data_IF_416388925336
#
_entry.id   IF_416388925336
#
_cell.length_a   1.000
_cell.length_b   1.000
_cell.length_c   1.000
_cell.angle_alpha   90.00
_cell.angle_beta   90.00
_cell.angle_gamma   90.00
#
_symmetry.space_group_name_H-M   'P 1'
#
loop_
_entity.id
_entity.type
_entity.pdbx_description
1 polymer ?
#
# COMPACT_ATOMS: atom_id res chain seq x y z
N UNK A 1 3.66 6.61 20.53
CA UNK A 1 3.34 6.24 22.01
C UNK A 1 3.52 4.73 22.03
N UNK A 2 3.64 4.12 21.29
CA UNK A 2 3.27 2.44 21.04
C UNK A 2 5.24 1.88 20.63
N UNK A 3 5.91 2.69 20.53
CA UNK A 3 7.25 2.67 20.55
C UNK A 3 7.99 3.44 21.69
N UNK A 4 8.50 3.30 22.53
CA UNK A 4 9.64 4.15 23.42
C UNK A 4 10.28 4.94 22.91
N UNK A 5 9.79 5.81 22.46
CA UNK A 5 10.51 7.20 21.14
C UNK A 5 9.92 7.61 20.61
N UNK A 6 10.39 9.06 20.42
CA UNK A 6 9.74 10.02 19.67
C UNK A 6 10.01 9.31 18.16
N UNK A 7 8.96 10.22 17.24
CA UNK A 7 8.75 9.96 15.68
C UNK A 7 10.26 10.18 15.39
N UNK A 8 10.72 11.51 15.62
CA UNK A 8 11.63 12.30 15.38
C UNK A 8 13.30 11.30 15.57
N UNK A 9 13.31 10.07 16.68
CA UNK A 9 14.10 9.26 16.74
C UNK A 9 13.86 7.69 16.00
N UNK A 10 12.63 7.69 15.04
CA UNK A 10 12.35 6.26 14.27
C UNK A 10 12.57 6.36 13.20
N UNK A 11 13.16 4.89 12.69
CA UNK A 11 13.05 4.49 11.03
C UNK A 11 12.01 3.11 11.07
N UNK A 12 11.00 3.94 10.35
CA UNK A 12 9.91 3.50 10.11
C UNK A 12 9.57 2.97 8.21
N UNK A 13 8.48 2.13 8.15
CA UNK A 13 8.55 1.66 7.07
C UNK A 13 6.93 1.53 7.08
N UNK A 14 6.11 2.27 6.85
CA UNK A 14 4.21 2.72 6.84
C UNK A 14 3.90 2.09 5.39
N UNK A 15 3.40 0.90 5.22
CA UNK A 15 2.47 0.54 4.12
C UNK A 15 0.96 1.09 4.82
N UNK A 16 0.49 1.46 3.51
CA UNK A 16 -1.34 1.77 3.83
C UNK A 16 -1.74 1.44 2.53
N UNK A 17 -2.71 0.09 3.18
CA UNK A 17 -3.68 -0.40 1.60
C UNK A 17 -4.63 0.67 1.69
N UNK A 18 -5.23 1.41 0.37
CA UNK A 18 -6.26 2.36 0.36
C UNK A 18 -7.75 1.50 -0.37
N UNK A 19 -8.62 2.02 -0.40
CA UNK A 19 -9.84 1.59 -1.24
C UNK A 19 -9.32 1.03 -2.52
N UNK A 20 -8.12 1.69 -3.04
CA UNK A 20 -8.24 1.71 -4.57
C UNK A 20 -6.56 1.07 -4.30
N UNK A 21 -5.30 1.74 -3.70
CA UNK A 21 -3.62 1.08 -3.76
C UNK A 21 -3.11 1.14 -2.65
N UNK A 22 -1.48 1.05 -3.08
CA UNK A 22 -1.16 0.22 -1.95
C UNK A 22 -0.04 1.64 -1.86
N UNK A 23 0.43 2.35 -0.92
CA UNK A 23 1.42 2.91 -0.84
C UNK A 23 2.94 2.53 0.51
N UNK A 24 3.56 2.74 0.05
CA UNK A 24 4.74 2.20 0.95
C UNK A 24 5.77 3.25 1.38
N UNK A 25 5.86 3.95 2.10
CA UNK A 25 6.63 5.21 2.83
C UNK A 25 7.75 4.73 3.48
N UNK A 26 8.82 4.93 3.07
CA UNK A 26 10.43 5.20 4.25
C UNK A 26 10.36 6.89 5.19
N UNK A 27 10.05 6.42 6.39
CA UNK A 27 10.38 7.49 7.53
C UNK A 27 11.43 7.58 8.05
N UNK A 28 12.34 8.19 8.18
CA UNK A 28 14.14 8.13 8.94
C UNK A 28 14.09 9.16 9.27
N UNK A 29 13.90 9.58 10.92
CA UNK A 29 14.14 10.77 11.69
C UNK A 29 13.35 11.75 11.60
N UNK A 30 11.71 11.46 11.94
CA UNK A 30 10.46 12.23 11.72
C UNK A 30 10.46 12.86 10.11
N UNK A 31 11.02 12.13 8.82
CA UNK A 31 10.66 12.63 7.72
C UNK A 31 10.83 11.47 6.97
N UNK A 32 9.94 11.98 5.67
CA UNK A 32 9.29 10.67 4.82
C UNK A 32 10.98 11.09 3.50
N UNK A 33 11.62 9.97 3.73
CA UNK A 33 13.19 10.19 2.62
C UNK A 33 12.77 9.16 1.25
N UNK A 34 11.80 8.09 1.18
CA UNK A 34 11.25 7.30 0.01
C UNK A 34 9.69 7.32 0.35
N UNK A 35 9.08 6.87 -1.40
CA UNK A 35 7.88 6.31 -1.29
C UNK A 35 7.86 5.59 -2.71
N UNK A 36 6.62 4.49 -3.00
CA UNK A 36 6.12 4.64 -4.21
C UNK A 36 5.09 5.69 -4.57
N UNK A 37 5.37 5.33 -5.75
CA UNK A 37 3.84 5.94 -6.96
C UNK A 37 3.13 5.97 -6.48
N UNK A 38 2.44 4.51 -6.50
CA UNK A 38 0.84 3.82 -6.00
C UNK A 38 0.32 3.93 -6.90
N UNK A 39 0.65 4.44 -8.43
CA UNK A 39 -0.82 4.87 -9.45
C UNK A 39 0.25 4.30 -10.67
N UNK A 40 -0.72 3.88 -11.91
CA UNK A 40 -0.51 3.87 -13.23
C UNK A 40 0.62 3.00 -13.16
N UNK A 41 0.40 1.52 -12.52
CA UNK A 41 1.91 0.33 -12.68
C UNK A 41 2.84 0.94 -12.13
N UNK A 42 2.91 1.26 -10.79
CA UNK A 42 3.85 1.49 -10.20
C UNK A 42 3.53 1.09 -8.55
N UNK A 43 4.36 0.05 -7.86
CA UNK A 43 4.46 -0.50 -6.64
C UNK A 43 3.67 -1.41 -6.45
N UNK A 44 3.50 -2.33 -5.44
CA UNK A 44 2.13 -3.66 -5.68
C UNK A 44 0.96 -2.86 -6.12
N UNK A 45 0.38 -4.35 -6.75
CA UNK A 45 -1.31 -4.59 -6.90
C UNK A 45 -1.73 -3.78 -5.87
N UNK A 46 -3.14 -2.98 -5.96
CA UNK A 46 -4.09 -2.58 -5.05
C UNK A 46 -5.48 -3.20 -5.61
N UNK A 47 -6.61 -2.86 -4.74
CA UNK A 47 -8.15 -3.34 -5.15
C UNK A 47 -8.27 -2.29 -6.86
N UNK A 48 -7.65 -1.68 -7.07
CA UNK A 48 -7.23 -1.07 -8.97
C UNK A 48 -6.39 -1.03 -9.76
N UNK A 49 -5.34 -0.89 -8.88
CA UNK A 49 -3.79 -0.66 -9.28
C UNK A 49 -3.81 -1.76 -9.69
N UNK A 50 -2.88 -2.31 -10.90
CA UNK A 50 -2.28 -3.26 -11.24
C UNK A 50 -0.96 -3.65 -10.39
N UNK A 51 -0.55 -2.37 -10.48
CA UNK A 51 1.15 -2.39 -9.82
C UNK A 51 1.85 -2.56 -10.97
N UNK A 52 3.01 -2.71 -10.72
CA UNK A 52 4.43 -2.95 -12.05
C UNK A 52 3.88 -3.77 -12.75
N UNK A 53 3.99 -3.55 -14.06
CA UNK A 53 3.81 -4.42 -15.43
C UNK A 53 4.87 -5.03 -16.49
N UNK A 54 5.04 -5.59 -16.58
CA UNK A 54 6.04 -5.56 -18.07
C UNK A 54 6.02 -4.69 -19.18
N UNK A 55 6.59 -3.90 -19.34
CA UNK A 55 6.96 -2.99 -20.48
C UNK A 55 6.33 -3.62 -21.77
N UNK A 56 6.83 -5.17 -22.12
CA UNK A 56 6.72 -6.03 -23.20
C UNK A 56 5.93 -5.55 -23.78
N UNK A 57 4.83 -6.43 -22.38
CA UNK A 57 3.61 -6.89 -22.39
C UNK A 57 2.16 -5.71 -22.75
N UNK A 58 2.87 -4.52 -22.14
CA UNK A 58 2.22 -2.68 -22.55
C UNK A 58 2.19 -2.63 -23.58
N UNK A 59 3.36 -2.73 -24.56
CA UNK A 59 3.46 -2.27 -25.39
C UNK A 59 2.96 -3.49 -26.62
N UNK A 60 2.93 -4.86 -26.36
CA UNK A 60 2.03 -5.37 -27.32
C UNK A 60 0.66 -5.37 -27.04
N UNK A 61 0.61 -4.68 -25.97
CA UNK A 61 -1.50 -4.57 -25.89
C UNK A 61 -1.43 -3.12 -26.85
N UNK A 62 -0.69 -1.99 -26.73
CA UNK A 62 -0.88 -1.00 -27.24
C UNK A 62 -0.62 -1.37 -29.11
N UNK A 63 0.51 -2.13 -29.44
CA UNK A 63 0.54 -1.92 -30.95
C UNK A 63 -0.08 -2.94 -31.80
N UNK A 64 -0.12 -4.20 -30.91
CA UNK A 64 -0.91 -5.49 -31.63
C UNK A 64 -2.38 -5.56 -31.65
N UNK A 65 -2.65 -5.08 -30.45
CA UNK A 65 -4.24 -5.28 -30.12
C UNK A 65 -4.69 -4.10 -29.97
N UNK A 66 -4.58 -2.91 -30.25
CA UNK A 66 -4.76 -1.48 -30.88
C UNK A 66 -5.40 -0.98 -30.23
N UNK A 67 -5.32 -1.05 -28.49
CA UNK A 67 -6.10 0.06 -27.65
C UNK A 67 -5.22 1.01 -27.57
N UNK A 68 -6.08 1.76 -27.61
CA UNK A 68 -6.10 3.33 -27.34
C UNK A 68 -5.31 3.47 -25.59
N UNK A 69 -4.66 4.87 -25.35
CA UNK A 69 -3.85 5.13 -24.38
C UNK A 69 -5.13 5.19 -23.04
N UNK A 70 -6.21 6.12 -23.50
CA UNK A 70 -7.30 6.19 -22.61
C UNK A 70 -7.42 4.48 -22.39
N UNK A 71 -7.90 3.80 -23.03
CA UNK A 71 -8.08 2.12 -22.74
C UNK A 71 -7.14 1.57 -22.04
N UNK A 72 -5.90 1.68 -22.12
CA UNK A 72 -4.83 0.69 -21.33
C UNK A 72 -4.72 1.72 -19.64
N UNK A 73 -4.74 3.11 -19.68
CA UNK A 73 -5.18 3.69 -18.40
C UNK A 73 -6.37 2.61 -17.53
N UNK A 74 -7.40 2.67 -17.93
CA UNK A 74 -8.37 1.99 -17.65
C UNK A 74 -8.52 0.79 -17.56
N UNK A 75 -7.63 0.02 -18.02
CA UNK A 75 -7.31 -1.41 -17.39
C UNK A 75 -5.82 -1.40 -16.02
N UNK A 76 -5.71 -0.47 -16.51
CA UNK A 76 -4.07 -0.21 -15.35
C UNK A 76 -4.45 0.11 -13.86
N UNK A 77 -5.85 0.84 -14.09
CA UNK A 77 -6.03 1.97 -12.92
C UNK A 77 -7.48 1.55 -12.38
N UNK A 78 -8.44 0.93 -13.21
CA UNK A 78 -9.68 1.04 -12.67
C UNK A 78 -10.96 -0.49 -12.87
N UNK A 79 -9.93 -1.26 -13.68
CA UNK A 79 -10.60 -2.56 -14.21
C UNK A 79 -9.63 -3.80 -13.90
N UNK A 80 -8.51 -3.32 -13.21
CA UNK A 80 -7.11 -3.90 -12.99
C UNK A 80 -7.78 -4.98 -11.76
N UNK A 81 -6.41 -5.64 -11.14
CA UNK A 81 -6.32 -7.12 -10.15
C UNK A 81 -7.46 -7.62 -9.96
N UNK A 82 -8.31 -6.99 -8.88
CA UNK A 82 -9.68 -7.87 -8.46
C UNK A 82 -11.05 -7.86 -9.61
N UNK A 83 -10.80 -7.18 -10.05
CA UNK A 83 -11.62 -6.43 -11.20
C UNK A 83 -11.72 -7.78 -12.57
N UNK A 84 -10.81 -7.72 -12.90
CA UNK A 84 -10.31 -8.64 -14.00
C UNK A 84 -10.47 -10.20 -13.88
N UNK A 85 -10.53 -10.47 -12.43
CA UNK A 85 -10.49 -12.04 -11.50
C UNK A 85 -11.73 -12.57 -11.38
N UNK A 86 -12.46 -11.64 -11.02
CA UNK A 86 -13.82 -12.00 -10.16
C UNK A 86 -14.40 -10.69 -10.37
N UNK A 87 -14.37 -9.98 -10.85
CA UNK A 87 -15.39 -8.88 -11.55
C UNK A 87 -16.36 -8.29 -10.64
N UNK A 88 -15.21 -8.08 -9.33
CA UNK A 88 -15.52 -6.88 -8.23
C UNK A 88 -14.14 -6.08 -7.91
N UNK A 89 -13.91 -5.15 -7.46
CA UNK A 89 -13.16 -4.02 -6.56
C UNK A 89 -13.68 -4.25 -5.32
N UNK A 90 -15.15 -4.18 -4.98
CA UNK A 90 -15.69 -3.75 -3.53
C UNK A 90 -14.55 -5.40 -2.23
N UNK A 91 -14.23 -4.18 -1.15
CA UNK A 91 -13.65 -4.99 -0.18
C UNK A 91 -14.42 -5.87 0.55
N UNK A 92 -15.69 -6.10 0.72
CA UNK A 92 -16.43 -6.35 1.34
C UNK A 92 -16.73 -7.82 0.38
N UNK A 93 -17.26 -7.62 -1.17
CA UNK A 93 -17.41 -8.47 -1.83
C UNK A 93 -16.57 -9.36 -1.82
N UNK A 94 -15.22 -9.15 -2.32
CA UNK A 94 -13.70 -9.68 -1.66
C UNK A 94 -13.82 -10.74 -0.68
N UNK A 95 -13.99 -9.93 0.33
CA UNK A 95 -13.91 -10.47 1.73
C UNK A 95 -15.16 -11.65 1.97
N UNK A 96 -16.20 -11.45 1.39
CA UNK A 96 -17.53 -12.42 1.36
C UNK A 96 -16.59 -13.75 0.39
N UNK A 97 -16.23 -13.44 -0.76
CA UNK A 97 -16.08 -14.59 -1.43
C UNK A 97 -14.57 -15.39 -0.82
N UNK A 98 -13.87 -14.78 -0.28
CA UNK A 98 -12.92 -15.69 0.71
C UNK A 98 -13.37 -17.17 1.04
N UNK A 99 -14.80 -16.88 1.77
CA UNK A 99 -14.97 -18.07 2.02
C UNK A 99 -14.93 -19.59 0.92
N UNK A 100 -15.64 -19.20 -0.21
CA UNK A 100 -16.00 -20.48 -0.99
C UNK A 100 -15.21 -20.35 -2.72
N UNK A 101 -14.07 -19.03 -2.64
CA UNK A 101 -13.67 -18.77 -3.72
C UNK A 101 -11.92 -19.06 -3.47
N UNK A 102 -11.45 -20.20 -3.91
CA UNK A 102 -10.32 -20.28 -3.76
C UNK A 102 -9.46 -19.62 -4.97
N UNK A 103 -9.75 -18.48 -6.05
CA UNK A 103 -9.26 -17.82 -7.19
C UNK A 103 -9.18 -16.24 -6.09
N UNK A 104 -10.24 -15.91 -5.71
CA UNK A 104 -9.75 -14.57 -4.89
C UNK A 104 -8.82 -15.12 -3.58
N UNK A 105 -8.72 -15.88 -3.17
CA UNK A 105 -7.66 -16.73 -2.00
C UNK A 105 -6.13 -16.37 -2.57
N UNK A 106 -5.82 -16.84 -3.74
CA UNK A 106 -4.96 -16.67 -4.33
C UNK A 106 -4.58 -15.43 -4.98
N UNK A 107 -5.40 -14.39 -5.54
CA UNK A 107 -5.13 -13.07 -5.63
C UNK A 107 -4.31 -12.28 -4.41
N UNK A 108 -5.92 -12.61 -2.96
CA UNK A 108 -4.88 -12.02 -1.96
C UNK A 108 -3.87 -12.37 -1.62
N UNK A 109 -3.51 -13.63 -1.84
CA UNK A 109 -1.93 -13.90 -1.05
C UNK A 109 -0.87 -13.75 -2.30
N UNK A 110 -1.51 -13.25 -3.54
CA UNK A 110 -0.59 -12.24 -4.40
C UNK A 110 0.13 -11.08 -3.98
N UNK A 111 -1.41 -10.57 -3.76
CA UNK A 111 -1.48 -8.97 -3.26
C UNK A 111 -0.48 -8.83 -2.11
N UNK A 112 -0.39 -9.87 -1.05
CA UNK A 112 -0.28 -9.80 0.21
C UNK A 112 1.54 -10.03 -0.22
N UNK A 113 1.98 -11.19 -1.29
CA UNK A 113 3.25 -11.72 -1.33
C UNK A 113 4.12 -9.94 -2.64
N UNK A 114 3.65 -9.13 -3.30
CA UNK A 114 3.74 -8.23 -3.68
C UNK A 114 4.14 -7.24 -2.77
N UNK A 115 3.04 -6.62 -1.67
CA UNK A 115 3.46 -5.65 -0.53
C UNK A 115 4.28 -6.21 0.19
N UNK A 116 4.76 -7.81 0.46
CA UNK A 116 5.86 -8.34 1.25
C UNK A 116 7.16 -7.97 0.38
N UNK A 117 7.24 -8.18 -0.86
CA UNK A 117 8.58 -7.11 -1.40
C UNK A 117 8.41 -6.00 -1.48
N UNK A 118 7.62 -5.12 -1.23
CA UNK A 118 7.61 -3.36 -1.80
C UNK A 118 8.46 -3.12 -0.33
N UNK A 119 7.66 -3.81 0.43
CA UNK A 119 8.20 -3.48 2.43
C UNK A 119 10.01 -3.64 2.20
N UNK A 120 9.94 -5.03 1.32
CA UNK A 120 11.29 -5.62 1.94
C UNK A 120 12.31 -4.68 0.77
N UNK A 121 12.10 -4.33 -0.46
CA UNK A 121 12.63 -3.25 -1.12
C UNK A 121 12.97 -2.14 -0.02
N UNK A 122 12.34 -1.73 0.68
CA UNK A 122 12.76 -0.24 1.50
C UNK A 122 13.45 -1.05 2.90
N UNK A 123 13.65 -1.74 2.90
CA UNK A 123 14.90 -2.03 4.16
C UNK A 123 16.03 -2.04 4.22
N UNK A 124 16.21 -1.53 2.31
CA UNK A 124 17.86 -1.09 1.81
C UNK A 124 17.95 0.14 2.23
N UNK A 125 16.77 0.96 1.95
CA UNK A 125 16.70 2.30 2.18
C UNK A 125 16.99 2.76 3.57
N UNK A 126 16.98 1.97 4.89
CA UNK A 126 17.21 2.57 6.06
C UNK A 126 18.09 1.64 6.36
N UNK A 127 19.40 0.75 5.74
CA UNK A 127 20.60 0.05 6.16
C UNK A 127 20.15 -1.09 6.65
N UNK A 128 18.42 -1.54 6.84
CA UNK A 128 18.35 -2.87 7.56
C UNK A 128 17.86 -2.36 8.55
N UNK A 129 17.84 -0.51 9.53
CA UNK A 129 18.01 -0.15 10.67
C UNK A 129 16.21 -0.35 10.68
N UNK A 130 15.50 -0.88 11.29
CA UNK A 130 13.97 -0.26 11.36
C UNK A 130 13.32 -0.54 12.71
N UNK A 131 13.25 0.04 13.25
CA UNK A 131 12.35 0.09 14.41
C UNK A 131 10.78 -0.16 14.46
N UNK A 132 10.19 -0.04 13.67
CA UNK A 132 8.65 -0.80 13.04
C UNK A 132 8.01 -0.65 11.93
N UNK A 133 7.56 -1.71 11.24
CA UNK A 133 6.34 -2.07 10.10
C UNK A 133 5.41 -1.36 10.86
N UNK A 134 4.76 -0.28 10.45
CA UNK A 134 3.49 -0.25 10.44
C UNK A 134 2.52 -0.39 9.21
N UNK A 135 1.46 -1.24 9.44
CA UNK A 135 0.68 -1.51 8.20
C UNK A 135 -0.80 -0.82 8.78
N UNK A 136 -1.35 -0.13 8.15
CA UNK A 136 -2.73 0.84 8.07
C UNK A 136 -3.60 0.31 6.74
N UNK A 137 -5.03 0.07 7.22
CA UNK A 137 -6.19 0.13 6.45
C UNK A 137 -7.10 -1.01 6.62
N UNK A 138 -8.32 -0.90 5.83
CA UNK A 138 -9.48 -1.87 6.58
C UNK A 138 -9.22 -2.83 6.27
N UNK A 139 -8.40 -3.59 5.10
CA UNK A 139 -7.78 -4.81 4.78
C UNK A 139 -6.96 -5.35 5.45
N UNK A 140 -6.19 -5.41 6.20
CA UNK A 140 -5.93 -5.36 7.72
C UNK A 140 -6.82 -6.18 8.76
N UNK A 141 -8.21 -5.95 9.04
CA UNK A 141 -9.29 -6.21 9.75
C UNK A 141 -9.36 -8.03 9.26
N UNK A 142 -8.94 -8.28 8.11
CA UNK A 142 -8.74 -9.79 7.14
C UNK A 142 -8.08 -10.35 7.98
N UNK A 143 -7.97 -11.07 9.21
CA UNK A 143 -6.66 -12.03 9.71
C UNK A 143 -6.34 -12.68 8.57
N UNK A 144 -6.25 -13.14 7.90
CA UNK A 144 -6.13 -14.57 6.71
C UNK A 144 -4.93 -13.50 6.41
N UNK A 145 -5.33 -12.11 5.34
CA UNK A 145 -4.37 -11.03 4.63
C UNK A 145 -3.27 -10.50 5.19
N UNK A 146 -3.77 -9.96 6.73
CA UNK A 146 -2.61 -9.93 7.79
C UNK A 146 -1.91 -11.31 7.94
N UNK A 147 -2.28 -12.05 7.99
CA UNK A 147 -1.48 -13.23 8.22
C UNK A 147 -0.33 -13.69 7.29
N UNK A 148 -0.73 -13.48 5.92
CA UNK A 148 0.19 -14.19 4.79
C UNK A 148 0.92 -12.73 4.79
N UNK A 149 1.01 -11.57 4.55
CA UNK A 149 1.56 -10.80 5.16
C UNK A 149 2.44 -10.58 6.37
N UNK A 150 2.27 -10.44 7.16
CA UNK A 150 3.24 -10.43 8.21
C UNK A 150 3.80 -11.66 8.87
N UNK A 151 3.85 -12.95 8.34
CA UNK A 151 4.77 -14.10 7.88
C UNK A 151 5.96 -13.89 7.56
N UNK A 152 5.38 -13.22 5.91
CA UNK A 152 6.62 -12.55 5.47
C UNK A 152 7.92 -11.76 5.55
N UNK A 153 6.72 -10.33 6.33
CA UNK A 153 7.48 -9.43 7.02
C UNK A 153 8.07 -9.51 8.43
N UNK A 154 8.13 -10.17 9.19
CA UNK A 154 7.97 -10.32 10.80
C UNK A 154 9.56 -10.45 11.03
N UNK A 155 10.36 -11.14 9.94
CA UNK A 155 11.38 -10.92 10.22
C UNK A 155 12.24 -9.73 10.34
N UNK A 156 12.16 -8.79 9.91
CA UNK A 156 12.61 -7.71 9.22
C UNK A 156 12.06 -6.65 10.15
N UNK A 157 11.63 -6.56 11.12
CA UNK A 157 11.17 -5.45 12.28
C UNK A 157 9.49 -5.88 13.07
N UNK A 158 9.68 -5.99 14.08
CA UNK A 158 8.50 -5.47 14.70
C UNK A 158 7.52 -5.38 13.92
N UNK A 159 6.22 -5.27 13.94
CA UNK A 159 4.81 -4.86 13.34
C UNK A 159 3.93 -4.34 13.77
N UNK A 160 3.45 -3.36 13.70
CA UNK A 160 2.21 -2.58 14.04
C UNK A 160 1.33 -2.37 13.12
N UNK A 161 -0.20 -3.12 13.82
CA UNK A 161 -1.36 -3.13 12.58
C UNK A 161 -2.08 -1.72 12.75
N UNK A 162 -3.06 -1.25 12.24
CA UNK A 162 -3.86 -0.44 12.39
C UNK A 162 -5.29 -0.45 11.51
N UNK A 163 -6.17 -0.99 11.43
CA UNK A 163 -6.99 -1.56 10.69
C UNK A 163 -8.06 -0.82 9.77
N UNK A 164 -7.60 0.94 10.49
CA UNK A 164 -8.88 1.70 10.05
C UNK A 164 -8.21 2.54 9.01
N UNK A 165 -8.39 3.30 8.25
CA UNK A 165 -8.44 4.22 7.43
C UNK A 165 -8.67 5.72 8.60
N UNK A 166 -7.23 6.47 8.92
CA UNK A 166 -7.18 6.86 9.95
C UNK A 166 -6.42 8.52 9.54
N UNK A 167 -7.10 8.64 7.77
CA UNK A 167 -6.59 9.93 7.03
C UNK A 167 -7.20 11.04 7.32
N UNK A 168 -8.42 11.15 7.75
CA UNK A 168 -9.28 12.45 8.16
C UNK A 168 -8.71 12.82 9.42
N UNK A 169 -8.61 11.76 10.84
CA UNK A 169 -8.02 11.88 12.16
C UNK A 169 -6.73 12.45 12.12
N UNK A 170 -5.66 12.42 10.82
CA UNK A 170 -4.44 12.46 11.22
C UNK A 170 -4.61 14.06 10.01
N UNK A 171 -5.53 14.27 9.68
CA UNK A 171 -5.80 15.74 8.90
C UNK A 171 -5.94 16.82 9.65
N UNK A 172 -6.72 16.45 10.64
CA UNK A 172 -7.36 17.12 11.45
C UNK A 172 -6.48 17.59 12.89
N UNK A 173 -5.85 16.12 13.35
CA UNK A 173 -4.35 16.54 14.14
C UNK A 173 -3.35 17.38 13.49
N UNK A 174 -3.09 17.68 12.49
CA UNK A 174 -2.17 18.29 11.75
C UNK A 174 -2.58 19.91 11.69
N UNK A 175 -3.90 20.08 11.63
CA UNK A 175 -4.49 21.71 11.28
C UNK A 175 -4.54 21.98 12.78
N UNK A 176 -4.74 21.04 13.86
CA UNK A 176 -4.80 21.71 15.77
C UNK A 176 -3.97 22.05 15.79
N UNK A 177 -2.62 21.06 15.36
CA UNK A 177 -1.34 21.39 15.77
C UNK A 177 -0.52 22.94 15.17
N UNK A 178 -1.15 22.88 14.04
CA UNK A 178 -0.84 24.51 12.88
C UNK A 178 -2.02 25.42 13.87
N UNK A 179 -2.75 25.17 14.29
CA UNK A 179 -4.21 26.27 15.02
C UNK A 179 -3.11 26.95 16.32
N UNK A 180 -2.78 25.34 16.65
CA UNK A 180 -2.40 26.09 18.55
C UNK A 180 -0.63 26.02 18.81
N UNK A 181 -0.05 26.55 17.44
CA UNK A 181 1.43 27.20 17.08
C UNK A 181 2.25 26.14 16.84
N UNK A 182 2.31 25.13 16.60
CA UNK A 182 3.02 23.40 17.41
C UNK A 182 3.82 22.93 15.87
N UNK A 183 3.23 23.83 14.55
CA UNK A 183 3.93 23.51 13.43
C UNK A 183 3.72 24.67 12.81
N UNK A 184 4.75 24.90 11.95
CA UNK A 184 4.55 25.96 10.63
C UNK A 184 4.05 25.79 9.55
N UNK A 185 3.49 26.46 8.95
CA UNK A 185 3.06 26.17 7.09
C UNK A 185 4.38 25.90 6.47
N UNK A 186 4.14 25.14 5.91
CA UNK A 186 5.07 25.06 4.32
C UNK A 186 4.53 25.68 3.33
N UNK A 187 5.23 26.42 2.79
CA UNK A 187 4.95 26.88 1.07
C UNK A 187 5.81 25.96 0.34
N UNK A 188 4.79 25.28 -0.59
CA UNK A 188 5.14 24.62 -1.70
C UNK A 188 5.71 25.00 -2.17
N UNK A 189 7.16 25.33 -2.97
CA UNK A 189 7.63 25.63 -4.44
C UNK A 189 7.59 24.97 -5.46
#
# INVERSE_FOLDING_TARGET
HSVNKNYEELNIIFCHVSDRNVSVAVHKNGRVIDVNQAFMGFGPMGFFETGTLPISNVLDMLLKKHYTKDEMLKLISRNATFFSYIATNSQEKITESLKNNNKTKLILEVMAYQIAKEIASHYITLEGKIDVIILSGKIFENNRFFKYLSKRIENLAPIKSYPKDYSIEAMIFNVLQFINGKIDLKTYA
#
